data_IF_165857268115
#
_entry.id   IF_165857268115
#
_cell.length_a   1.000
_cell.length_b   1.000
_cell.length_c   1.000
_cell.angle_alpha   90.00
_cell.angle_beta   90.00
_cell.angle_gamma   90.00
#
_symmetry.space_group_name_H-M   'P 1'
#
loop_
_entity.id
_entity.type
_entity.pdbx_description
1 polymer ?
#
# COMPACT_ATOMS: atom_id res chain seq x y z
N UNK A 1 -6.00 0.71 3.68
CA UNK A 1 -6.47 -0.48 3.05
C UNK A 1 -5.32 -0.58 1.71
N UNK A 2 -5.34 -2.32 2.17
CA UNK A 2 -3.91 -2.98 1.62
C UNK A 2 -4.22 -3.72 0.30
N UNK A 3 -4.04 -2.82 -0.81
CA UNK A 3 -4.06 -2.79 -2.53
C UNK A 3 -3.81 -4.39 -2.70
N UNK A 4 -2.60 -4.37 -2.50
CA UNK A 4 -2.00 -6.12 -2.51
C UNK A 4 -1.95 -6.95 -1.54
N UNK A 5 -3.00 -6.68 -0.85
CA UNK A 5 -3.04 -7.93 0.29
C UNK A 5 -1.82 -7.29 1.41
N UNK A 6 -1.96 -8.69 2.05
CA UNK A 6 -0.93 -8.65 3.35
C UNK A 6 -0.09 -9.90 3.77
N UNK A 7 0.66 -9.86 4.54
CA UNK A 7 1.38 -11.10 5.54
C UNK A 7 0.64 -11.25 6.60
N UNK A 8 -0.43 -10.23 7.00
CA UNK A 8 -1.08 -11.11 8.39
C UNK A 8 -1.95 -12.49 8.54
N UNK A 9 -2.48 -12.64 7.37
CA UNK A 9 -3.29 -13.62 7.05
C UNK A 9 -2.99 -14.75 5.76
N UNK A 10 -3.41 -15.76 5.65
CA UNK A 10 -3.23 -16.70 4.86
C UNK A 10 -3.98 -17.62 4.36
N UNK A 11 -4.07 -17.90 3.18
CA UNK A 11 -4.98 -18.83 2.92
C UNK A 11 -4.76 -20.20 1.52
N UNK A 12 -5.52 -20.77 1.46
CA UNK A 12 -5.27 -21.86 0.25
C UNK A 12 -5.45 -21.50 -0.88
N UNK A 13 -4.80 -21.48 -1.79
CA UNK A 13 -5.14 -21.11 -3.24
C UNK A 13 -5.77 -21.75 -4.21
N UNK A 14 -6.56 -23.12 -3.44
CA UNK A 14 -7.46 -23.94 -4.14
C UNK A 14 -9.03 -24.01 -3.53
N UNK A 15 -8.89 -23.83 -2.14
CA UNK A 15 -10.50 -24.18 -1.44
C UNK A 15 -10.57 -22.71 -0.68
N UNK A 16 -9.76 -21.94 -0.62
CA UNK A 16 -9.78 -20.57 -0.06
C UNK A 16 -9.73 -20.39 1.37
N UNK A 17 -9.59 -21.67 2.08
CA UNK A 17 -9.79 -22.07 3.32
C UNK A 17 -8.18 -20.94 4.29
N UNK A 18 -8.97 -20.07 5.21
CA UNK A 18 -7.48 -19.84 6.18
C UNK A 18 -6.83 -20.53 6.65
N UNK A 19 -5.74 -20.20 7.12
CA UNK A 19 -4.80 -20.86 7.77
C UNK A 19 -4.22 -20.19 8.75
N UNK A 20 -3.68 -20.83 9.58
CA UNK A 20 -2.87 -20.35 10.70
C UNK A 20 -1.15 -19.07 10.10
N UNK A 21 -1.12 -17.91 9.95
CA UNK A 21 -0.30 -17.06 9.11
C UNK A 21 0.91 -17.22 10.21
N UNK A 22 1.14 -17.46 11.26
CA UNK A 22 2.12 -17.92 12.03
C UNK A 22 3.54 -18.75 11.14
N UNK A 23 2.20 -19.80 11.10
CA UNK A 23 2.88 -20.78 10.63
C UNK A 23 3.11 -21.01 9.48
N UNK A 24 2.32 -20.75 9.05
CA UNK A 24 2.60 -20.55 7.06
C UNK A 24 3.89 -19.52 7.35
N UNK A 25 4.20 -18.35 7.92
CA UNK A 25 5.59 -17.63 7.80
C UNK A 25 6.68 -18.94 8.36
N UNK A 26 6.16 -19.47 9.57
CA UNK A 26 7.48 -20.37 9.95
C UNK A 26 8.40 -20.90 9.09
N UNK A 27 7.55 -21.79 7.89
CA UNK A 27 7.50 -22.62 7.17
C UNK A 27 8.34 -22.38 5.74
N UNK A 28 7.81 -20.96 5.75
CA UNK A 28 8.07 -19.94 4.49
C UNK A 28 9.61 -19.71 4.59
N UNK A 29 10.08 -19.46 6.28
CA UNK A 29 11.31 -18.94 6.70
C UNK A 29 12.15 -20.38 6.75
N UNK A 30 11.90 -21.56 6.95
CA UNK A 30 12.18 -22.92 6.59
C UNK A 30 12.61 -23.02 5.88
N UNK A 31 12.04 -22.47 4.19
CA UNK A 31 12.00 -22.97 3.28
C UNK A 31 11.34 -24.36 2.36
N UNK A 32 10.24 -24.25 3.82
CA UNK A 32 9.47 -25.16 3.25
C UNK A 32 8.07 -24.72 2.12
N UNK A 33 7.17 -25.19 1.70
CA UNK A 33 5.87 -25.04 0.91
C UNK A 33 4.41 -25.54 2.17
N UNK A 34 4.01 -24.36 2.89
CA UNK A 34 2.61 -24.57 3.23
C UNK A 34 1.66 -25.41 2.31
N UNK A 35 1.01 -26.21 3.13
CA UNK A 35 0.01 -27.36 2.22
C UNK A 35 -1.03 -26.90 3.06
N UNK A 36 -2.54 -27.29 2.15
CA UNK A 36 -3.89 -27.05 2.78
C UNK A 36 -4.34 -28.37 4.17
N UNK A 37 -4.49 -27.84 5.33
CA UNK A 37 -5.09 -28.69 6.29
C UNK A 37 -6.27 -29.40 5.95
N UNK A 38 -7.33 -28.85 4.99
CA UNK A 38 -8.56 -29.14 4.58
C UNK A 38 -8.42 -30.77 4.45
N UNK A 39 -9.44 -31.47 4.67
CA UNK A 39 -9.55 -32.79 4.09
C UNK A 39 -10.03 -32.96 2.39
N UNK A 40 -9.02 -34.20 2.01
CA UNK A 40 -9.03 -33.81 0.40
C UNK A 40 -8.73 -32.51 -0.67
N UNK A 41 -8.17 -31.51 0.30
CA UNK A 41 -7.83 -30.45 -0.42
C UNK A 41 -6.01 -30.66 -0.53
N UNK A 42 -5.42 -30.49 -1.69
CA UNK A 42 -4.07 -30.56 -2.13
C UNK A 42 -3.15 -29.23 -2.88
N UNK A 43 -4.10 -27.85 -1.86
CA UNK A 43 -3.97 -26.48 -2.61
C UNK A 43 -2.50 -26.22 -1.64
N UNK A 44 -2.09 -25.15 -2.24
CA UNK A 44 -0.92 -25.01 -1.50
C UNK A 44 -1.33 -23.43 -0.95
N UNK A 45 -0.93 -23.26 0.73
CA UNK A 45 -1.17 -22.18 0.84
C UNK A 45 -0.13 -21.13 1.25
N UNK A 46 -0.63 -19.99 0.90
CA UNK A 46 0.12 -18.45 0.12
C UNK A 46 -0.52 -17.56 1.70
N UNK A 47 0.15 -16.74 2.13
CA UNK A 47 0.21 -15.27 2.21
C UNK A 47 -1.15 -14.11 1.15
N UNK A 48 -1.67 -14.04 1.94
CA UNK A 48 -2.95 -12.83 1.37
C UNK A 48 -2.78 -11.72 0.19
N UNK A 49 -1.15 -12.03 -0.06
CA UNK A 49 -0.56 -10.76 -1.05
C UNK A 49 -1.22 -11.20 -2.16
N UNK A 50 -1.66 -10.01 -3.49
CA UNK A 50 -2.33 -10.20 -4.67
C UNK A 50 -0.73 -10.71 -5.70
N UNK A 51 -0.91 -11.35 -5.95
CA UNK A 51 -0.44 -11.95 -7.06
C UNK A 51 -0.74 -11.21 -8.65
N UNK A 52 0.04 -11.24 -9.66
CA UNK A 52 -0.01 -11.27 -10.88
C UNK A 52 -1.06 -11.44 -11.57
N UNK A 53 -2.59 -11.63 -12.11
CA UNK A 53 -3.37 -12.19 -12.62
C UNK A 53 -4.49 -12.51 -11.25
N UNK A 54 -4.07 -11.98 -10.03
CA UNK A 54 -5.11 -12.16 -9.07
C UNK A 54 -6.13 -10.78 -9.07
N UNK A 55 -7.37 -10.82 -8.60
CA UNK A 55 -8.14 -10.19 -8.21
C UNK A 55 -7.48 -9.18 -7.00
N UNK A 56 -7.71 -7.74 -7.22
CA UNK A 56 -7.29 -7.02 -5.90
C UNK A 56 -8.80 -7.57 -4.45
N UNK A 57 -8.30 -6.91 -3.86
CA UNK A 57 -9.63 -7.47 -2.08
C UNK A 57 -10.79 -6.42 -2.81
N UNK A 58 -11.64 -6.93 -2.20
CA UNK A 58 -13.42 -6.21 -2.83
C UNK A 58 -13.26 -5.04 -2.09
N UNK A 59 -12.64 -4.40 -0.42
CA UNK A 59 -12.27 -3.23 -0.58
C UNK A 59 -11.60 -2.42 -0.99
N UNK A 60 -10.56 -2.78 -2.06
CA UNK A 60 -10.02 -1.94 -2.88
C UNK A 60 -10.94 -1.38 -3.87
N UNK A 61 -11.68 -1.63 -4.00
CA UNK A 61 -13.16 -0.83 -5.05
C UNK A 61 -14.15 -0.02 -4.45
N UNK A 62 -14.12 -0.04 -2.90
CA UNK A 62 -14.79 1.24 -2.28
C UNK A 62 -13.94 2.25 -2.25
N UNK A 63 -13.03 2.77 -3.04
CA UNK A 63 -12.37 4.20 -3.40
C UNK A 63 -13.10 4.61 -4.33
N UNK A 64 -14.37 3.63 -4.88
CA UNK A 64 -15.15 4.57 -6.09
C UNK A 64 -16.16 5.65 -5.37
N UNK A 65 -16.67 4.85 -4.23
CA UNK A 65 -17.54 5.92 -3.35
C UNK A 65 -17.20 7.43 -3.01
N UNK A 66 -15.91 7.20 -2.72
CA UNK A 66 -15.15 8.28 -2.13
C UNK A 66 -14.39 9.42 -2.76
N UNK A 67 -13.80 8.83 -3.91
CA UNK A 67 -13.00 9.74 -5.23
C UNK A 67 -13.60 11.03 -5.54
N UNK A 68 -14.89 11.24 -5.58
CA UNK A 68 -15.58 11.85 -6.28
C UNK A 68 -15.68 13.50 -5.01
N UNK A 69 -15.34 12.82 -3.90
CA UNK A 69 -15.15 13.79 -2.67
C UNK A 69 -14.15 14.31 -2.48
N UNK A 70 -12.95 13.80 -3.11
CA UNK A 70 -11.79 13.50 -3.13
C UNK A 70 -11.19 15.61 -3.07
N UNK A 71 -10.95 16.12 -2.31
CA UNK A 71 -10.22 18.01 -2.39
C UNK A 71 -8.59 18.27 -2.59
N UNK A 72 -7.82 16.81 -2.20
CA UNK A 72 -6.72 16.67 -2.52
C UNK A 72 -6.05 14.88 -2.66
N UNK A 73 -5.32 14.81 -3.43
CA UNK A 73 -4.99 13.31 -3.63
C UNK A 73 -3.24 13.71 -3.35
N UNK A 74 -2.44 12.84 -2.67
CA UNK A 74 -1.61 13.20 -2.17
C UNK A 74 -0.78 11.73 -2.76
N UNK A 75 0.07 11.43 -3.52
CA UNK A 75 1.02 10.65 -4.72
C UNK A 75 2.43 10.21 -3.70
N UNK A 76 2.79 9.20 -3.29
CA UNK A 76 4.35 9.08 -2.61
C UNK A 76 4.45 7.52 -2.77
N UNK A 77 5.49 7.71 -3.59
CA UNK A 77 6.78 6.84 -3.68
C UNK A 77 5.79 5.51 -4.55
N UNK A 78 5.50 6.13 -5.28
CA UNK A 78 4.63 4.82 -6.32
C UNK A 78 5.02 5.24 -7.94
N UNK A 79 6.03 4.20 -8.62
CA UNK A 79 5.85 4.39 -10.43
C UNK A 79 4.56 4.69 -11.11
N UNK A 80 3.32 4.00 -10.70
CA UNK A 80 2.05 4.29 -10.90
C UNK A 80 1.95 3.60 -12.26
N UNK A 81 2.52 2.35 -12.34
CA UNK A 81 2.49 1.35 -13.43
C UNK A 81 1.52 0.09 -13.62
N UNK A 82 1.66 -0.32 -12.46
CA UNK A 82 0.84 -1.23 -11.84
C UNK A 82 -0.79 -1.14 -12.08
N UNK A 83 -1.72 -1.20 -12.71
CA UNK A 83 -2.89 -1.44 -13.03
C UNK A 83 -3.83 -2.79 -12.15
N UNK A 84 -4.85 -2.32 -11.55
CA UNK A 84 -5.68 -1.01 -11.72
C UNK A 84 -5.80 0.07 -10.75
N UNK A 85 -4.69 -0.33 -9.52
CA UNK A 85 -4.50 0.68 -8.77
C UNK A 85 -3.40 2.19 -9.23
N UNK A 86 -3.02 2.01 -10.33
CA UNK A 86 -2.15 3.36 -10.92
C UNK A 86 -3.68 4.35 -11.51
N UNK A 87 -4.57 3.63 -11.60
CA UNK A 87 -6.06 4.17 -12.35
C UNK A 87 -6.50 5.31 -11.43
N UNK A 88 -6.02 5.12 -10.13
CA UNK A 88 -6.56 5.81 -8.92
C UNK A 88 -6.27 7.62 -8.74
N UNK A 89 -5.05 7.47 -9.23
CA UNK A 89 -4.31 9.05 -9.94
C UNK A 89 -5.50 10.00 -10.87
N UNK A 90 -5.75 9.04 -11.79
CA UNK A 90 -6.75 10.00 -13.12
C UNK A 90 -8.32 9.63 -12.80
N UNK A 91 -8.63 9.10 -11.83
CA UNK A 91 -10.04 9.24 -11.45
C UNK A 91 -10.58 10.32 -10.83
N UNK A 92 -9.89 10.88 -9.92
CA UNK A 92 -9.74 12.05 -9.07
C UNK A 92 -10.24 13.31 -9.92
N UNK A 93 -11.06 14.03 -9.42
CA UNK A 93 -12.17 15.00 -10.64
C UNK A 93 -10.76 16.31 -10.88
N UNK A 94 -11.19 16.53 -11.70
CA UNK A 94 -10.07 17.46 -13.20
C UNK A 94 -9.35 18.62 -12.25
N UNK A 95 -10.55 18.93 -11.41
CA UNK A 95 -9.66 20.39 -10.33
C UNK A 95 -9.64 19.84 -8.90
N UNK A 96 -9.13 18.81 -8.87
CA UNK A 96 -8.50 18.01 -7.75
C UNK A 96 -7.39 18.50 -7.83
N UNK A 97 -6.70 18.91 -6.88
CA UNK A 97 -4.90 18.80 -6.71
C UNK A 97 -4.47 17.78 -6.50
N UNK A 98 -3.47 17.54 -7.48
CA UNK A 98 -2.67 16.18 -7.49
C UNK A 98 -1.61 16.37 -6.82
N UNK A 99 -0.52 16.18 -5.80
CA UNK A 99 0.68 16.25 -5.62
C UNK A 99 1.45 15.11 -5.61
N UNK A 100 2.70 14.82 -6.32
CA UNK A 100 3.55 13.56 -6.31
C UNK A 100 4.63 13.98 -5.60
N UNK A 101 4.86 13.46 -4.15
CA UNK A 101 6.24 13.28 -4.17
C UNK A 101 6.76 11.69 -4.42
N UNK A 102 8.01 12.04 -5.21
CA UNK A 102 8.37 10.75 -5.78
C UNK A 102 9.99 11.20 -6.52
N UNK A 103 10.44 10.46 -6.26
CA UNK A 103 12.21 10.67 -7.28
C UNK A 103 12.52 10.94 -8.60
N UNK A 104 11.30 10.49 -9.24
CA UNK A 104 10.66 11.11 -10.36
C UNK A 104 9.85 11.34 -10.64
N UNK A 105 9.13 11.96 -11.72
CA UNK A 105 8.00 12.45 -12.07
C UNK A 105 7.50 11.15 -13.24
N UNK A 106 5.64 10.24 -12.55
CA UNK A 106 5.06 9.15 -13.22
C UNK A 106 4.12 9.86 -13.95
N UNK A 107 3.73 8.36 -14.32
CA UNK A 107 2.12 8.32 -14.72
C UNK A 107 1.96 10.07 -15.13
N UNK A 108 0.82 10.02 -15.72
CA UNK A 108 -0.17 11.13 -16.18
C UNK A 108 -0.29 12.46 -15.27
N UNK A 109 1.03 12.31 -14.36
CA UNK A 109 1.41 13.79 -13.59
C UNK A 109 1.86 14.91 -13.98
N UNK A 110 1.27 15.88 -14.06
CA UNK A 110 1.93 17.70 -14.49
C UNK A 110 1.52 17.10 -16.19
N UNK A 111 0.22 16.88 -16.45
CA UNK A 111 -0.37 17.37 -17.39
C UNK A 111 -2.14 18.39 -17.00
N UNK A 112 -2.12 18.06 -15.69
CA UNK A 112 -3.16 18.91 -15.05
C UNK A 112 -2.38 20.41 -14.92
N UNK A 113 -3.08 21.57 -14.67
CA UNK A 113 -2.78 22.47 -14.28
C UNK A 113 -2.62 22.51 -12.73
N UNK A 114 -3.17 21.90 -11.97
CA UNK A 114 -3.36 21.70 -10.26
C UNK A 114 -2.68 20.07 -10.03
N UNK A 115 -1.55 19.98 -10.79
CA UNK A 115 -0.79 19.30 -10.26
C UNK A 115 0.48 19.73 -9.93
N UNK A 116 0.97 19.60 -9.12
CA UNK A 116 2.32 19.69 -7.72
C UNK A 116 3.30 18.48 -7.98
N UNK A 117 4.36 18.89 -8.85
CA UNK A 117 5.52 17.44 -8.65
C UNK A 117 6.47 17.89 -7.76
N UNK A 118 6.71 17.27 -6.94
CA UNK A 118 8.37 17.31 -6.07
C UNK A 118 8.90 16.20 -6.04
N UNK A 119 9.61 16.54 -6.72
CA UNK A 119 10.92 15.56 -7.20
C UNK A 119 12.02 15.49 -6.55
N UNK A 120 12.43 14.27 -6.03
CA UNK A 120 14.23 14.14 -5.09
C UNK A 120 13.78 13.13 -4.20
N UNK A 121 14.60 13.15 -2.99
CA UNK A 121 14.45 12.55 -1.53
C UNK A 121 12.96 12.50 -1.23
N UNK A 122 12.25 11.39 -0.85
CA UNK A 122 11.26 11.07 0.06
C UNK A 122 11.25 11.88 1.08
N UNK A 123 12.31 11.58 1.70
CA UNK A 123 12.29 12.05 3.40
C UNK A 123 12.92 13.25 3.58
N UNK A 124 13.41 14.17 2.69
CA UNK A 124 13.70 15.24 2.18
C UNK A 124 12.56 16.06 2.23
N UNK A 125 11.44 15.39 1.55
CA UNK A 125 10.50 16.15 0.80
C UNK A 125 9.32 16.19 1.57
N UNK A 126 9.20 15.19 2.10
CA UNK A 126 8.28 15.01 3.26
C UNK A 126 8.52 16.19 5.03
N UNK A 127 9.78 15.67 5.02
CA UNK A 127 10.02 16.73 5.82
C UNK A 127 10.25 18.22 5.60
N UNK A 128 10.03 18.88 3.97
CA UNK A 128 9.84 20.31 3.58
C UNK A 128 8.16 20.48 3.73
N UNK A 129 7.53 19.21 3.56
CA UNK A 129 5.95 19.90 3.58
C UNK A 129 5.80 19.49 4.82
N UNK A 130 6.04 19.02 5.94
CA UNK A 130 6.16 19.21 7.20
C UNK A 130 6.43 20.35 8.14
N UNK A 131 7.46 20.86 7.75
CA UNK A 131 7.79 22.52 7.73
C UNK A 131 6.93 23.37 7.63
N UNK A 132 6.66 22.95 6.59
CA UNK A 132 5.24 24.41 6.04
C UNK A 132 4.47 24.31 6.54
N UNK A 133 4.09 23.26 6.97
CA UNK A 133 3.05 22.99 7.84
C UNK A 133 2.98 23.42 9.20
N UNK A 134 4.34 23.30 9.52
CA UNK A 134 4.37 23.97 11.50
C UNK A 134 4.37 22.71 12.16
N UNK A 135 4.17 21.14 11.10
CA UNK A 135 4.13 20.13 11.71
C UNK A 135 5.59 19.59 12.93
N UNK A 136 6.57 20.21 12.31
CA UNK A 136 7.84 19.70 12.63
C UNK A 136 8.02 18.76 14.46
N UNK A 137 7.41 19.52 15.42
CA UNK A 137 7.22 18.58 16.51
C UNK A 137 6.43 17.57 16.77
N UNK A 138 5.68 17.50 16.23
CA UNK A 138 4.26 16.79 16.12
C UNK A 138 5.32 15.22 15.32
N UNK A 139 5.53 15.49 14.33
CA UNK A 139 6.28 14.44 13.29
C UNK A 139 7.27 13.62 14.20
N UNK A 140 8.22 14.88 15.08
CA UNK A 140 9.35 13.97 15.99
C UNK A 140 8.99 13.37 16.72
N UNK A 141 7.61 13.82 17.81
CA UNK A 141 7.05 13.01 18.57
C UNK A 141 6.66 11.99 18.23
N UNK A 142 6.05 11.77 17.00
CA UNK A 142 5.61 10.12 16.74
C UNK A 142 6.85 9.23 16.24
N UNK A 143 7.90 10.23 15.43
CA UNK A 143 8.78 8.93 15.33
C UNK A 143 9.88 8.31 16.54
N UNK A 144 9.90 9.07 17.45
CA UNK A 144 9.72 8.87 18.72
C UNK A 144 9.18 7.84 19.58
N UNK A 145 7.77 7.59 19.12
CA UNK A 145 7.07 6.52 20.02
C UNK A 145 7.07 5.38 19.13
N UNK A 146 6.92 5.40 17.79
CA UNK A 146 7.41 4.81 16.05
C UNK A 146 8.61 4.01 16.84
N UNK A 147 9.69 4.41 16.53
CA UNK A 147 11.05 3.96 17.44
C UNK A 147 10.88 2.66 18.52
N UNK A 148 10.68 3.57 19.56
CA UNK A 148 10.57 3.25 21.01
C UNK A 148 9.52 1.72 20.80
N UNK A 149 8.75 1.66 19.73
CA UNK A 149 7.46 0.11 19.42
C UNK A 149 8.42 -0.54 18.89
N UNK A 150 9.19 -0.30 17.82
CA UNK A 150 9.91 -1.66 17.34
C UNK A 150 11.35 -2.22 18.49
N UNK A 151 11.81 -1.58 18.97
CA UNK A 151 12.84 -1.99 20.31
C UNK A 151 12.43 -3.35 20.81
N UNK A 152 10.94 -3.01 21.19
CA UNK A 152 9.51 -3.85 21.80
C UNK A 152 9.45 -4.60 21.22
N UNK A 153 9.43 -4.96 20.16
CA UNK A 153 8.62 -6.14 19.30
C UNK A 153 9.74 -7.01 18.67
N UNK A 154 11.24 -6.88 19.02
CA UNK A 154 12.05 -7.60 18.41
C UNK A 154 12.96 -8.17 19.59
#
# INVERSE_FOLDING_TARGET
>A
MEAHGTFATASCTLCGKMHNSNKVKQAIIEGDIPMCEATNCKGKVKPDIVFFGENLPPSFWDYHQHIHFTDLLLIIGTSLEVYPFAGIADAVGTQTPRVLINLNAVGSLGRRTTDVILTGDLEESVHSLVRELGWEEKLKALEKVYESKQINEE
#
